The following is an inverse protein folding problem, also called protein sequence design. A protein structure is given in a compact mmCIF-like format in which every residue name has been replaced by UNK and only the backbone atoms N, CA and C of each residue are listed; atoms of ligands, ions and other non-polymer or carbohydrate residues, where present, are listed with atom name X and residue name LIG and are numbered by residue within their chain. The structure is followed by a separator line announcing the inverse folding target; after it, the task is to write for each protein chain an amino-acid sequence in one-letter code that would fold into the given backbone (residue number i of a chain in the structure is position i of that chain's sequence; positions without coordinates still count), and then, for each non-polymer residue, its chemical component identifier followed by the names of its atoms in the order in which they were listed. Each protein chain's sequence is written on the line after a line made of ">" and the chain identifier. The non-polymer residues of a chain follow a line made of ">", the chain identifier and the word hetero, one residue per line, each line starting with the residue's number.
data_IF_170430838448
#
_entry.id   IF_170430838448
#
_cell.length_a   1.000
_cell.length_b   1.000
_cell.length_c   1.000
_cell.angle_alpha   90.00
_cell.angle_beta   90.00
_cell.angle_gamma   90.00
#
_symmetry.space_group_name_H-M   'P 1'
#
loop_
_entity.id
_entity.type
_entity.pdbx_description
1 polymer ?
#
# COMPACT_ATOMS: atom_id res chain seq x y z
N UNK A 1 -10.19 14.07 -10.13
CA UNK A 1 -9.20 14.30 -9.61
C UNK A 1 -8.97 12.84 -9.85
N UNK A 2 -7.20 12.44 -10.20
CA UNK A 2 -6.39 10.85 -9.95
C UNK A 2 -7.13 9.74 -9.14
N UNK A 3 -7.93 9.03 -9.09
CA UNK A 3 -7.60 7.99 -7.74
C UNK A 3 -6.62 7.58 -7.71
N UNK A 4 -5.51 7.84 -6.51
CA UNK A 4 -4.90 7.38 -5.73
C UNK A 4 -4.30 6.27 -4.46
N UNK A 5 -3.32 5.15 -5.06
CA UNK A 5 -3.60 4.20 -3.91
C UNK A 5 -2.02 4.09 -3.28
N UNK A 6 -2.34 3.95 -2.19
CA UNK A 6 -0.74 3.73 -1.31
C UNK A 6 -0.67 2.41 -1.19
N UNK A 7 0.52 2.00 -1.22
CA UNK A 7 0.97 0.81 -1.02
C UNK A 7 1.63 0.52 0.72
N UNK A 8 0.20 0.18 1.38
CA UNK A 8 0.32 -0.05 2.87
C UNK A 8 1.37 -1.29 3.44
N UNK A 9 2.55 -1.19 4.12
CA UNK A 9 2.99 -2.23 4.77
C UNK A 9 3.45 -2.45 6.42
N UNK A 10 2.71 -3.55 6.48
CA UNK A 10 2.57 -3.96 7.71
C UNK A 10 3.28 -5.23 8.13
N UNK A 11 3.42 -5.80 9.24
CA UNK A 11 3.94 -6.59 10.02
C UNK A 11 4.10 -7.88 8.72
N UNK A 12 2.91 -8.85 8.69
CA UNK A 12 2.79 -10.00 7.74
C UNK A 12 1.96 -9.69 6.54
N UNK A 13 2.17 -8.16 6.18
CA UNK A 13 0.55 -7.59 5.17
C UNK A 13 0.76 -6.51 4.37
N UNK A 14 0.24 -6.52 3.23
CA UNK A 14 0.68 -5.65 2.53
C UNK A 14 -0.94 -5.11 1.74
N UNK A 15 -1.26 -3.74 2.04
CA UNK A 15 -2.63 -3.51 1.84
C UNK A 15 -2.56 -2.20 0.48
N UNK A 16 -3.34 -2.18 -0.15
CA UNK A 16 -4.16 -0.79 -0.74
C UNK A 16 -4.52 -0.09 -0.44
N UNK A 17 -4.41 1.18 -0.14
CA UNK A 17 -4.61 2.14 0.75
C UNK A 17 -6.27 2.75 0.59
N UNK A 18 -6.78 2.52 -0.96
CA UNK A 18 -7.91 3.16 -1.64
C UNK A 18 -8.94 2.07 -1.64
N UNK A 19 -8.69 0.48 -1.80
CA UNK A 19 -9.84 -0.21 -1.43
C UNK A 19 -9.83 -1.34 -0.05
N UNK A 20 -8.53 -1.26 0.49
CA UNK A 20 -7.99 -2.14 1.99
C UNK A 20 -7.66 -3.09 1.46
N UNK A 21 -7.71 -3.39 0.37
CA UNK A 21 -7.54 -5.31 0.24
C UNK A 21 -6.14 -5.65 0.19
N UNK A 22 -5.18 -6.67 0.52
CA UNK A 22 -3.93 -6.96 0.21
C UNK A 22 -3.56 -6.58 -1.06
N UNK A 23 -2.51 -6.33 -0.96
CA UNK A 23 -1.65 -5.80 -2.25
C UNK A 23 -0.21 -6.04 -2.33
N UNK A 24 0.04 -6.88 -3.80
CA UNK A 24 1.45 -7.62 -3.63
C UNK A 24 2.38 -6.23 -3.88
N UNK A 25 3.60 -6.40 -2.93
CA UNK A 25 5.07 -5.29 -3.00
C UNK A 25 5.55 -4.91 -4.02
N UNK A 26 5.79 -5.61 -4.38
CA UNK A 26 6.06 -5.75 -6.23
C UNK A 26 5.47 -5.01 -7.05
N UNK A 27 3.85 -5.03 -7.13
CA UNK A 27 2.66 -4.36 -8.12
C UNK A 27 3.43 -2.92 -7.92
N UNK A 28 3.19 -2.30 -9.54
CA UNK A 28 3.21 -0.97 -9.66
C UNK A 28 1.58 -0.49 -9.52
N UNK A 29 0.56 -1.23 -9.95
CA UNK A 29 -1.05 -1.57 -9.47
C UNK A 29 -1.37 -1.82 -9.28
N UNK A 30 -2.09 -2.03 -8.11
CA UNK A 30 -3.34 -2.59 -7.56
C UNK A 30 -4.04 -4.13 -8.85
N UNK A 31 -3.40 -5.03 -9.04
CA UNK A 31 -3.97 -5.97 -10.10
C UNK A 31 -4.00 -7.15 -9.15
N UNK A 32 -3.37 -7.55 -8.22
CA UNK A 32 -3.33 -9.27 -7.90
C UNK A 32 -4.01 -8.49 -5.93
N UNK A 33 -4.52 -9.60 -5.66
CA UNK A 33 -5.01 -9.84 -4.33
C UNK A 33 -3.95 -10.59 -3.91
N UNK A 34 -3.16 -10.12 -3.06
CA UNK A 34 -2.27 -10.61 -1.64
C UNK A 34 -3.28 -10.50 -0.89
N UNK A 35 -3.49 -12.19 0.12
CA UNK A 35 -4.60 -12.83 1.27
C UNK A 35 -3.22 -12.61 2.28
N UNK A 36 -3.06 -11.75 2.95
CA UNK A 36 -1.74 -11.59 4.50
C UNK A 36 -2.48 -13.08 5.17
N UNK A 37 -3.59 -13.84 5.79
CA UNK A 37 -4.07 -14.91 6.08
C UNK A 37 -5.28 -15.18 5.37
N UNK A 38 -5.53 -15.24 4.50
CA UNK A 38 -7.38 -15.58 4.41
C UNK A 38 -6.95 -16.00 2.89
N UNK A 39 -8.10 -16.71 2.23
CA UNK A 39 -8.61 -16.83 0.73
C UNK A 39 -9.06 -15.65 0.23
N UNK A 40 -8.78 -14.73 -0.73
CA UNK A 40 -9.72 -13.52 -1.06
C UNK A 40 -11.14 -14.66 -1.43
N UNK A 41 -12.08 -13.05 -1.00
CA UNK A 41 -13.62 -14.02 -1.41
C UNK A 41 -13.48 -14.32 -2.67
N UNK A 42 -14.31 -14.93 -3.70
CA UNK A 42 -14.64 -15.04 -4.85
C UNK A 42 -15.30 -14.27 -6.00
N UNK A 43 -15.35 -13.00 -5.37
CA UNK A 43 -16.20 -12.05 -5.86
C UNK A 43 -15.01 -10.79 -5.66
N UNK A 44 -14.32 -11.30 -4.33
CA UNK A 44 -12.94 -9.68 -4.47
C UNK A 44 -11.73 -9.76 -5.86
N UNK A 45 -12.07 -8.21 -6.11
CA UNK A 45 -10.86 -7.64 -7.03
C UNK A 45 -10.14 -6.84 -6.94
N UNK A 46 -8.96 -6.26 -7.62
CA UNK A 46 -8.10 -6.11 -7.19
C UNK A 46 -8.49 -4.58 -7.83
N UNK A 47 -8.21 -3.15 -7.25
CA UNK A 47 -9.09 -1.73 -7.59
C UNK A 47 -8.23 -1.18 -8.68
N UNK A 48 -7.16 -2.03 -8.89
CA UNK A 48 -6.49 -1.40 -10.59
C UNK A 48 -5.80 -0.08 -10.42
N UNK A 49 -6.42 0.82 -9.07
CA UNK A 49 -5.26 1.70 -9.10
C UNK A 49 -3.79 1.92 -9.18
N UNK A 50 -2.64 2.78 -9.68
CA UNK A 50 -1.62 3.03 -9.37
C UNK A 50 -1.30 3.08 -8.12
N UNK A 51 -0.41 1.92 -7.55
CA UNK A 51 0.32 3.02 -6.36
C UNK A 51 1.31 4.12 -6.47
N UNK A 52 1.04 5.10 -5.85
CA UNK A 52 1.76 6.44 -5.79
C UNK A 52 2.81 6.65 -5.00
N UNK A 53 2.95 6.08 -3.41
CA UNK A 53 3.63 6.16 -2.74
C UNK A 53 3.51 4.96 -2.09
N UNK A 54 4.34 4.70 -1.15
CA UNK A 54 4.34 3.54 -0.14
C UNK A 54 4.53 4.11 1.78
N UNK A 55 3.90 3.95 2.28
CA UNK A 55 3.69 3.84 3.45
C UNK A 55 3.46 2.40 5.02
N UNK A 56 3.62 2.82 6.14
CA UNK A 56 3.45 2.33 7.17
C UNK A 56 2.51 2.66 8.51
N UNK A 57 1.56 1.78 9.09
CA UNK A 57 1.33 2.00 10.39
C UNK A 57 1.55 1.89 11.22
N UNK A 58 3.20 1.11 11.24
CA UNK A 58 4.15 0.43 12.43
C UNK A 58 5.24 1.84 13.18
N UNK A 59 4.67 1.99 14.14
CA UNK A 59 6.09 2.74 14.81
C UNK A 59 7.07 1.66 14.49
N UNK A 60 8.40 2.35 14.40
CA UNK A 60 9.74 2.18 14.52
C UNK A 60 9.93 1.80 12.76
N UNK A 61 9.24 1.76 12.15
CA UNK A 61 9.50 1.32 10.58
C UNK A 61 9.82 2.46 10.19
N UNK A 62 10.91 3.17 9.15
CA UNK A 62 11.57 4.40 8.37
C UNK A 62 11.21 4.27 7.52
N UNK A 63 11.35 5.58 6.69
CA UNK A 63 11.10 5.93 5.35
C UNK A 63 11.88 5.36 4.34
N UNK A 64 13.29 4.98 5.01
CA UNK A 64 14.58 4.43 4.30
C UNK A 64 13.92 2.81 4.38
N UNK A 65 14.09 2.16 5.16
CA UNK A 65 13.52 0.74 5.28
C UNK A 65 12.32 0.55 4.32
N UNK A 66 11.30 1.11 4.05
CA UNK A 66 10.30 1.14 2.60
C UNK A 66 10.75 1.97 1.55
N UNK A 67 11.73 2.17 1.36
CA UNK A 67 12.79 2.91 0.16
C UNK A 67 13.47 1.77 -0.32
N UNK A 68 13.81 1.22 0.69
CA UNK A 68 14.39 -0.37 0.43
C UNK A 68 13.99 -1.69 -0.02
N UNK A 69 12.29 -1.17 -0.22
CA UNK A 69 11.75 -2.60 -0.24
C UNK A 69 11.00 -1.76 -1.94
N UNK A 70 11.12 -0.56 -1.70
CA UNK A 70 10.05 0.11 -3.16
C UNK A 70 10.54 1.20 -3.70
N UNK A 71 11.85 1.20 -4.12
CA UNK A 71 12.66 2.50 -4.12
C UNK A 71 12.08 3.77 -5.34
N UNK A 72 11.47 2.75 -6.42
CA UNK A 72 10.41 3.67 -7.24
C UNK A 72 9.62 4.52 -6.52
N UNK A 73 9.18 4.16 -5.49
CA UNK A 73 8.16 4.84 -4.69
C UNK A 73 8.59 6.06 -3.90
N UNK A 74 8.06 7.23 -3.89
CA UNK A 74 7.94 8.13 -2.56
C UNK A 74 7.57 7.32 -1.37
N UNK A 75 8.41 7.16 -0.26
CA UNK A 75 8.42 6.09 1.34
C UNK A 75 7.77 7.60 2.17
N UNK A 76 7.41 6.86 3.11
CA UNK A 76 6.54 7.88 4.11
C UNK A 76 6.80 6.83 5.15
N UNK A 77 6.98 7.13 6.46
CA UNK A 77 7.13 6.43 7.99
C UNK A 77 5.64 6.83 8.31
N UNK A 78 5.36 5.97 9.49
CA UNK A 78 3.90 6.09 9.56
C UNK A 78 3.58 7.68 10.51
N UNK A 79 2.75 8.15 9.89
CA UNK A 79 2.33 9.44 10.61
C UNK A 79 2.70 10.63 9.57
N UNK A 80 3.89 10.58 8.78
CA UNK A 80 3.87 11.86 7.91
C UNK A 80 3.70 11.59 6.02
N UNK A 81 2.51 10.99 5.79
CA UNK A 81 1.89 10.78 4.75
C UNK A 81 1.18 12.22 4.60
N UNK A 82 1.95 12.57 3.47
CA UNK A 82 1.41 14.37 2.97
C UNK A 82 -0.14 14.53 3.11
N UNK A 83 -1.10 15.62 3.32
CA UNK A 83 -2.29 15.83 3.55
C UNK A 83 -3.26 15.37 2.21
N UNK A 84 -2.67 15.64 1.22
CA UNK A 84 -3.05 15.15 0.08
C UNK A 84 -3.17 13.68 -0.40
N UNK A 85 -2.44 13.00 0.48
CA UNK A 85 -2.39 11.84 0.04
C UNK A 85 -3.42 10.82 1.45
N UNK A 86 -3.47 11.74 2.42
CA UNK A 86 -4.43 11.23 3.42
C UNK A 86 -5.35 11.15 2.91
N UNK A 87 -5.99 10.37 1.73
CA UNK A 87 -7.47 10.20 0.59
C UNK A 87 -8.55 10.52 2.25
N UNK A 88 -9.53 11.41 2.19
CA UNK A 88 -10.74 11.40 3.29
C UNK A 88 -11.72 10.66 2.58
#
# INVERSE_FOLDING_TARGET
>A
MARRAILIVDDYTTKCSRCGKGARIQDTHHTRLLSGWGTPAPHDRPCGEPFVAISTRRLGVTAEDLRALRPDLPAYAAGDLPAELKER
#
